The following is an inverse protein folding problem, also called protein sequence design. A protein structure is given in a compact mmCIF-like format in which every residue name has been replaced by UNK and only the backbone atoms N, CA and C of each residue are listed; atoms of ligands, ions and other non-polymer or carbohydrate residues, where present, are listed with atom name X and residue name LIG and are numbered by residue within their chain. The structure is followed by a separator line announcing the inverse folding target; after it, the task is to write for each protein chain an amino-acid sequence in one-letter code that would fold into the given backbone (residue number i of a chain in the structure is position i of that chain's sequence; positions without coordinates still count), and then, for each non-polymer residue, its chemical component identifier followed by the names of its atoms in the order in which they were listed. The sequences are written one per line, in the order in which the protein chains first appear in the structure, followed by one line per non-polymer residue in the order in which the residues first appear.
data_IF_179045387460
#
_entry.id   IF_179045387460
#
_cell.length_a   1.000
_cell.length_b   1.000
_cell.length_c   1.000
_cell.angle_alpha   90.00
_cell.angle_beta   90.00
_cell.angle_gamma   90.00
#
_symmetry.space_group_name_H-M   'P 1'
#
loop_
_entity.id
_entity.type
_entity.pdbx_description
1 polymer ?
#
# COMPACT_ATOMS: atom_id res chain seq x y z
N UNK A 1 6.29 20.54 -17.96
CA UNK A 1 5.57 20.04 -17.03
C UNK A 1 6.85 20.40 -15.02
N UNK A 2 5.79 20.58 -14.35
CA UNK A 2 6.77 20.94 -12.93
C UNK A 2 6.57 19.44 -12.59
N UNK A 3 7.55 18.76 -12.08
CA UNK A 3 7.20 17.53 -11.22
C UNK A 3 6.55 16.01 -12.06
N UNK A 4 6.18 15.00 -11.63
CA UNK A 4 6.19 13.92 -11.48
C UNK A 4 7.44 12.57 -12.28
N UNK A 5 8.41 12.86 -11.20
CA UNK A 5 9.34 12.30 -11.45
C UNK A 5 8.76 10.78 -10.49
N UNK A 6 9.33 9.58 -10.56
CA UNK A 6 9.28 8.48 -9.89
C UNK A 6 10.36 8.60 -8.95
N UNK A 7 9.79 9.04 -7.49
CA UNK A 7 10.60 8.50 -6.62
C UNK A 7 10.67 7.34 -6.51
N UNK A 8 12.09 6.85 -5.91
CA UNK A 8 12.36 5.20 -5.47
C UNK A 8 13.99 4.86 -4.53
N UNK A 9 13.49 4.11 -3.54
CA UNK A 9 14.40 4.17 -2.14
C UNK A 9 14.53 2.71 -2.48
N UNK A 10 15.78 2.66 -1.76
CA UNK A 10 16.39 1.17 -1.57
C UNK A 10 15.65 0.68 -0.35
N UNK A 11 14.60 -0.22 -0.27
CA UNK A 11 14.31 -1.25 0.61
C UNK A 11 15.34 -2.07 1.81
N UNK A 12 16.46 -2.10 1.27
CA UNK A 12 17.93 -2.74 1.86
C UNK A 12 17.81 -1.25 2.99
N UNK A 13 18.63 -0.47 1.77
CA UNK A 13 19.09 0.69 2.95
C UNK A 13 18.32 1.34 3.91
N UNK A 14 16.47 1.56 3.88
CA UNK A 14 15.62 1.60 4.61
C UNK A 14 15.74 0.53 6.27
N UNK A 15 15.56 -0.20 5.56
CA UNK A 15 16.21 -1.19 7.26
C UNK A 15 17.44 -1.21 7.72
N UNK A 16 18.12 -0.94 7.10
CA UNK A 16 19.72 -1.02 7.51
C UNK A 16 19.95 0.13 8.44
N UNK A 17 18.83 1.34 7.90
CA UNK A 17 18.82 2.55 8.46
C UNK A 17 17.38 2.81 9.95
N UNK A 18 16.82 1.42 9.23
CA UNK A 18 16.12 1.42 10.77
C UNK A 18 16.11 0.84 11.90
N UNK A 19 17.02 -0.22 11.30
CA UNK A 19 17.82 -1.38 12.05
C UNK A 19 18.88 -0.20 13.30
N UNK A 20 19.52 1.05 12.31
CA UNK A 20 20.39 1.64 13.46
C UNK A 20 19.86 2.87 14.07
N UNK A 21 18.59 3.22 14.19
CA UNK A 21 17.91 4.55 14.25
C UNK A 21 16.72 3.96 15.38
N UNK A 22 16.35 2.99 15.31
CA UNK A 22 14.74 2.52 15.83
C UNK A 22 14.96 0.97 16.17
N UNK A 23 16.49 0.54 17.04
CA UNK A 23 16.40 -1.01 17.06
C UNK A 23 15.18 -1.44 18.02
N UNK A 24 14.11 -1.11 18.69
CA UNK A 24 13.66 -1.10 19.32
C UNK A 24 12.30 -1.55 18.72
N UNK A 25 11.76 -0.53 17.73
CA UNK A 25 10.55 -0.46 16.75
C UNK A 25 10.59 -2.06 15.98
N UNK A 26 12.21 -1.90 15.70
CA UNK A 26 12.34 -3.56 14.36
C UNK A 26 12.28 -4.56 14.83
N UNK A 27 12.48 -5.20 16.31
CA UNK A 27 12.21 -6.07 17.21
C UNK A 27 10.68 -6.46 17.30
N UNK A 28 10.15 -5.11 17.88
CA UNK A 28 8.51 -5.56 18.02
C UNK A 28 7.90 -5.86 16.36
N UNK A 29 8.31 -4.81 15.30
CA UNK A 29 8.12 -5.41 14.08
C UNK A 29 8.44 -6.97 13.72
N UNK A 30 9.23 -7.37 13.88
CA UNK A 30 9.60 -8.69 13.76
C UNK A 30 8.78 -9.48 14.65
N UNK A 31 8.79 -9.67 16.12
CA UNK A 31 7.91 -10.17 16.95
C UNK A 31 6.41 -10.19 16.57
N UNK A 32 5.81 -8.98 16.56
CA UNK A 32 4.47 -8.68 16.67
C UNK A 32 3.60 -8.74 14.82
N UNK A 33 4.36 -8.79 13.95
CA UNK A 33 4.33 -8.63 12.25
C UNK A 33 3.26 -7.53 12.28
N UNK A 34 2.86 -7.06 11.09
CA UNK A 34 1.76 -5.98 10.97
C UNK A 34 0.17 -6.51 10.58
N UNK A 35 -0.81 -6.06 10.94
CA UNK A 35 -1.56 -5.76 10.63
C UNK A 35 -1.95 -4.73 9.26
N UNK A 36 -2.05 -4.66 8.06
CA UNK A 36 -2.59 -4.01 7.03
C UNK A 36 -4.24 -4.23 7.04
N UNK A 37 -5.10 -2.96 6.70
CA UNK A 37 -6.59 -3.02 6.33
C UNK A 37 -6.99 -2.11 5.19
N UNK A 38 -7.74 -2.89 4.00
CA UNK A 38 -7.59 -2.28 3.02
C UNK A 38 -9.08 -2.03 3.04
N UNK A 39 -9.90 -0.32 3.07
CA UNK A 39 -11.09 -0.48 3.05
C UNK A 39 -11.81 0.08 1.25
N UNK A 40 -12.44 -1.04 0.54
CA UNK A 40 -12.69 -1.26 -0.49
C UNK A 40 -14.30 -0.52 -0.32
N UNK A 41 -14.90 0.88 -0.80
CA UNK A 41 -16.33 1.24 -0.50
C UNK A 41 -17.51 0.72 -1.42
N UNK A 42 -18.76 0.65 -1.43
CA UNK A 42 -19.57 0.14 -2.28
C UNK A 42 -19.40 1.30 -3.78
N UNK A 43 -19.41 0.85 -4.85
CA UNK A 43 -19.54 1.58 -5.95
C UNK A 43 -20.15 2.97 -6.18
N UNK A 44 -21.12 3.14 -5.71
CA UNK A 44 -21.70 4.64 -5.10
C UNK A 44 -20.78 5.68 -4.24
N UNK A 45 -19.61 5.21 -3.17
CA UNK A 45 -19.15 6.16 -2.60
C UNK A 45 -17.69 5.72 -2.31
N UNK A 46 -17.18 5.94 -4.11
CA UNK A 46 -16.10 5.95 -4.56
C UNK A 46 -15.49 7.64 -4.41
N UNK A 47 -14.60 7.55 -4.22
CA UNK A 47 -13.52 8.98 -3.96
C UNK A 47 -12.80 9.91 -5.40
N UNK A 48 -13.41 10.88 -5.50
CA UNK A 48 -12.42 11.55 -7.00
C UNK A 48 -11.12 10.80 -7.24
N UNK A 49 -10.23 10.42 -6.49
CA UNK A 49 -8.99 10.29 -6.10
C UNK A 49 -8.85 8.88 -6.21
N UNK A 50 -9.74 7.81 -5.63
CA UNK A 50 -9.63 6.68 -5.40
C UNK A 50 -11.13 6.19 -6.27
N UNK A 51 -11.09 5.33 -7.31
CA UNK A 51 -12.34 5.28 -7.96
C UNK A 51 -12.24 3.74 -7.18
N UNK A 52 -11.52 3.21 -6.80
CA UNK A 52 -11.73 1.78 -6.65
C UNK A 52 -12.88 1.23 -5.69
N UNK A 53 -13.65 0.72 -6.26
CA UNK A 53 -14.95 -0.53 -5.14
C UNK A 53 -14.33 -1.61 -5.03
N UNK A 54 -15.32 -2.26 -4.02
CA UNK A 54 -15.48 -3.70 -4.07
C UNK A 54 -15.85 -4.20 -5.17
N UNK A 55 -16.76 -4.09 -6.13
CA UNK A 55 -17.44 -4.45 -7.10
C UNK A 55 -16.91 -4.35 -8.76
N UNK A 56 -15.77 -3.61 -8.84
CA UNK A 56 -15.02 -3.64 -10.05
C UNK A 56 -14.10 -4.78 -10.80
N UNK A 57 -13.92 -4.99 -11.89
CA UNK A 57 -13.60 -5.96 -12.16
C UNK A 57 -12.02 -6.46 -12.06
N UNK A 58 -11.40 -4.96 -11.89
CA UNK A 58 -9.98 -4.49 -11.22
C UNK A 58 -9.74 -4.94 -9.80
N UNK A 59 -10.58 -5.75 -8.92
CA UNK A 59 -10.72 -5.88 -7.60
C UNK A 59 -10.96 -7.00 -7.11
N UNK A 60 -12.74 -7.22 -6.53
CA UNK A 60 -13.06 -8.58 -6.34
C UNK A 60 -14.06 -8.68 -7.33
N UNK A 61 -14.81 -8.00 -8.08
CA UNK A 61 -15.64 -8.09 -8.93
C UNK A 61 -15.00 -8.77 -9.87
N UNK A 62 -13.89 -9.15 -10.45
CA UNK A 62 -13.58 -10.29 -11.59
C UNK A 62 -14.51 -10.94 -12.21
N UNK A 63 -15.72 -11.72 -11.28
CA UNK A 63 -16.29 -12.84 -11.66
C UNK A 63 -17.85 -12.28 -11.14
N UNK A 64 -18.13 -10.95 -11.54
CA UNK A 64 -19.13 -10.63 -10.93
C UNK A 64 -20.40 -10.28 -12.59
N UNK A 65 -21.15 -11.17 -12.64
CA UNK A 65 -21.71 -10.54 -13.77
C UNK A 65 -22.88 -9.72 -13.65
N UNK A 66 -23.19 -8.57 -15.17
CA UNK A 66 -24.87 -8.08 -14.88
C UNK A 66 -25.52 -8.55 -14.50
N UNK A 67 -25.84 -9.99 -14.39
CA UNK A 67 -27.29 -9.67 -13.77
C UNK A 67 -27.11 -10.47 -12.60
N UNK A 68 -26.20 -10.43 -11.62
CA UNK A 68 -25.81 -11.21 -10.30
C UNK A 68 -26.95 -10.25 -9.21
N UNK A 69 -27.69 -10.38 -8.90
CA UNK A 69 -28.01 -9.84 -7.52
C UNK A 69 -27.23 -9.38 -6.51
N UNK A 70 -27.32 -8.45 -5.75
CA UNK A 70 -26.20 -7.80 -4.70
C UNK A 70 -26.07 -9.24 -3.42
N UNK A 71 -26.70 -10.33 -3.38
CA UNK A 71 -26.13 -11.06 -2.62
C UNK A 71 -25.03 -11.92 -3.06
N UNK A 72 -25.31 -12.78 -4.11
CA UNK A 72 -24.52 -12.86 -5.20
C UNK A 72 -23.42 -12.37 -5.30
N UNK A 73 -23.31 -11.04 -5.66
CA UNK A 73 -22.19 -9.94 -5.83
C UNK A 73 -21.58 -9.90 -4.78
N UNK A 74 -21.79 -10.24 -3.72
CA UNK A 74 -20.98 -10.11 -2.36
C UNK A 74 -20.46 -11.37 -2.34
N UNK A 75 -21.28 -12.59 -2.53
CA UNK A 75 -20.56 -13.70 -2.12
C UNK A 75 -19.41 -14.12 -3.03
N UNK A 76 -19.28 -13.35 -4.32
CA UNK A 76 -18.24 -13.55 -5.20
C UNK A 76 -17.09 -12.27 -4.78
N UNK A 77 -17.50 -11.58 -4.42
CA UNK A 77 -16.54 -10.53 -4.09
C UNK A 77 -15.81 -10.86 -2.87
N UNK A 78 -16.60 -11.21 -1.83
CA UNK A 78 -16.35 -11.77 -0.41
C UNK A 78 -14.71 -13.35 -0.75
N UNK A 79 -15.25 -14.25 -1.76
CA UNK A 79 -14.67 -15.51 -2.38
C UNK A 79 -13.48 -14.90 -2.69
N UNK A 80 -13.77 -13.74 -3.38
CA UNK A 80 -11.87 -13.45 -3.82
C UNK A 80 -11.46 -12.83 -3.06
N UNK A 81 -12.00 -11.88 -2.25
CA UNK A 81 -11.06 -11.33 -1.13
C UNK A 81 -10.38 -11.93 -0.03
N UNK A 82 -11.13 -13.19 0.22
CA UNK A 82 -10.39 -14.22 1.36
C UNK A 82 -9.59 -14.88 0.81
N UNK A 83 -9.08 -14.76 -0.36
CA UNK A 83 -7.80 -15.53 -1.17
C UNK A 83 -6.65 -14.43 -0.41
N UNK A 84 -6.91 -12.99 -0.01
CA UNK A 84 -5.59 -12.13 0.43
C UNK A 84 -5.76 -11.58 1.90
N UNK A 85 -7.04 -12.21 2.57
CA UNK A 85 -6.96 -12.09 3.64
C UNK A 85 -8.37 -12.43 5.19
N UNK A 86 -8.31 -11.70 5.55
CA UNK A 86 -10.16 -11.93 6.72
C UNK A 86 -10.97 -10.96 6.26
N UNK A 87 -11.79 -11.28 5.92
CA UNK A 87 -13.07 -9.84 4.63
C UNK A 87 -14.01 -9.32 6.16
N UNK A 88 -14.21 -8.75 6.19
CA UNK A 88 -15.57 -7.78 6.67
C UNK A 88 -16.51 -6.58 5.80
N UNK A 89 -17.69 -7.33 6.10
CA UNK A 89 -18.64 -6.27 5.39
C UNK A 89 -19.26 -4.74 6.62
N UNK A 90 -18.73 -3.75 6.05
CA UNK A 90 -19.19 -2.43 7.03
C UNK A 90 -20.36 -2.27 6.74
N UNK A 91 -21.22 -1.45 7.61
CA UNK A 91 -22.56 -1.16 7.23
C UNK A 91 -22.92 -0.19 6.50
N UNK A 92 -22.07 0.36 5.98
CA UNK A 92 -21.98 1.11 4.94
C UNK A 92 -21.81 0.58 3.17
N UNK A 93 -22.03 -1.21 3.30
CA UNK A 93 -21.75 -1.64 2.35
C UNK A 93 -20.28 -2.04 2.05
N UNK A 94 -19.72 -1.78 2.15
CA UNK A 94 -18.20 -1.73 1.98
C UNK A 94 -17.33 -3.00 2.62
N UNK A 95 -16.49 -3.11 1.56
CA UNK A 95 -15.27 -4.89 2.07
C UNK A 95 -14.18 -4.02 2.70
N UNK A 96 -13.90 -4.91 3.76
CA UNK A 96 -12.58 -4.14 4.50
C UNK A 96 -11.97 -5.42 4.48
N UNK A 97 -10.80 -5.71 3.77
CA UNK A 97 -9.95 -6.69 4.01
C UNK A 97 -8.70 -6.40 5.13
N UNK A 98 -8.48 -7.62 5.61
CA UNK A 98 -7.34 -7.25 7.16
C UNK A 98 -6.58 -8.34 6.29
N UNK A 99 -5.25 -8.37 6.44
CA UNK A 99 -3.92 -8.90 6.26
C UNK A 99 -2.91 -8.88 7.01
N UNK A 100 -2.54 -9.82 7.35
CA UNK A 100 -1.50 -10.17 8.58
C UNK A 100 0.18 -10.95 7.77
N UNK A 101 0.86 -9.65 7.80
CA UNK A 101 2.05 -9.73 7.18
C UNK A 101 3.47 -9.45 8.03
N UNK A 102 4.56 -9.86 7.52
CA UNK A 102 5.95 -9.92 8.31
C UNK A 102 5.97 -8.39 8.15
N UNK A 103 6.68 -7.90 9.07
CA UNK A 103 6.93 -6.46 9.13
C UNK A 103 8.55 -6.58 8.25
N UNK A 104 9.21 -6.95 8.39
CA UNK A 104 10.30 -7.46 7.54
C UNK A 104 10.25 -8.60 6.65
N UNK A 105 11.26 -8.68 5.47
CA UNK A 105 11.12 -10.43 4.20
C UNK A 105 12.70 -10.23 4.46
N UNK A 106 13.30 -11.33 3.97
CA UNK A 106 14.32 -11.61 4.02
C UNK A 106 14.39 -12.52 2.25
N UNK A 107 15.01 -11.41 1.31
CA UNK A 107 14.95 -11.97 0.10
C UNK A 107 16.44 -11.91 -0.50
N UNK A 108 16.56 -13.33 -1.11
CA UNK A 108 18.08 -13.60 -1.49
C UNK A 108 18.98 -13.26 -0.95
N UNK A 109 18.89 -13.52 0.59
CA UNK A 109 19.82 -13.04 1.65
C UNK A 109 20.07 -11.51 2.12
N UNK A 110 19.37 -10.92 1.72
CA UNK A 110 18.78 -9.26 2.18
C UNK A 110 18.10 -9.56 2.90
N UNK A 111 18.03 -9.00 4.21
CA UNK A 111 16.79 -8.14 4.73
C UNK A 111 15.92 -7.12 4.43
N UNK A 112 14.94 -6.93 4.20
CA UNK A 112 14.24 -5.72 3.58
C UNK A 112 12.69 -5.41 3.94
N UNK A 113 13.22 -4.12 3.88
CA UNK A 113 11.51 -3.63 4.38
C UNK A 113 10.54 -3.32 3.36
N UNK A 114 9.99 -4.56 3.22
CA UNK A 114 9.45 -4.80 2.12
C UNK A 114 7.95 -4.99 2.69
N UNK A 115 7.28 -3.83 2.88
CA UNK A 115 5.70 -3.91 3.64
C UNK A 115 5.24 -2.53 2.95
N UNK A 116 4.05 -2.29 3.36
CA UNK A 116 2.98 -1.06 3.24
C UNK A 116 3.14 0.04 3.95
N UNK A 117 4.00 -0.23 5.47
CA UNK A 117 3.80 0.75 6.30
C UNK A 117 3.97 2.19 6.32
N UNK A 118 4.92 2.42 5.53
CA UNK A 118 5.47 3.82 4.94
C UNK A 118 4.44 4.60 4.13
N UNK A 119 4.30 4.24 2.99
CA UNK A 119 3.43 4.06 2.18
C UNK A 119 1.67 4.51 2.49
N UNK A 120 1.25 3.58 3.78
CA UNK A 120 0.17 3.62 4.09
C UNK A 120 0.41 4.84 4.87
N UNK A 121 1.12 5.14 5.56
CA UNK A 121 1.25 6.03 7.00
C UNK A 121 0.88 7.60 6.07
N UNK A 122 2.02 7.79 5.04
CA UNK A 122 2.45 9.00 4.43
C UNK A 122 0.86 9.06 3.77
N UNK A 123 -0.36 8.42 3.06
CA UNK A 123 -1.46 8.45 2.34
C UNK A 123 -1.74 9.09 3.62
N UNK A 124 -2.58 8.70 4.49
CA UNK A 124 -3.17 8.97 5.48
C UNK A 124 -3.05 10.35 6.07
N UNK A 125 -1.76 10.54 6.46
CA UNK A 125 -1.13 12.19 6.29
C UNK A 125 -1.88 12.99 5.35
N UNK A 126 -1.12 12.87 4.26
CA UNK A 126 -1.84 13.46 2.88
C UNK A 126 -3.50 13.35 3.13
N UNK A 127 -4.06 12.71 3.48
CA UNK A 127 -5.46 12.62 3.35
C UNK A 127 -5.99 13.68 4.37
N UNK A 128 -5.12 13.77 5.50
CA UNK A 128 -5.45 14.21 7.05
C UNK A 128 -7.02 13.36 7.57
N UNK A 129 -6.47 12.18 7.46
CA UNK A 129 -7.08 10.89 8.02
C UNK A 129 -6.51 10.14 9.37
N UNK A 130 -5.78 11.31 9.94
CA UNK A 130 -4.95 10.48 10.90
C UNK A 130 -5.53 10.32 12.35
N UNK A 131 -6.51 10.97 12.92
CA UNK A 131 -7.48 10.78 14.12
C UNK A 131 -8.73 9.74 13.46
N UNK A 132 -8.89 9.36 14.66
CA UNK A 132 -10.40 8.13 14.57
C UNK A 132 -11.40 9.67 14.31
N UNK A 133 -12.66 9.12 13.32
CA UNK A 133 -12.91 7.81 12.60
C UNK A 133 -11.58 7.48 10.88
N UNK A 134 -10.93 7.76 10.98
CA UNK A 134 -9.45 7.62 10.10
C UNK A 134 -10.20 8.23 8.56
N UNK A 135 -10.88 9.56 8.72
CA UNK A 135 -11.72 9.92 7.41
C UNK A 135 -11.08 10.92 6.67
N UNK A 136 -10.49 10.80 5.65
CA UNK A 136 -9.75 11.97 4.69
C UNK A 136 -11.00 13.19 4.46
N UNK A 137 -10.02 14.39 3.84
CA UNK A 137 -10.86 15.46 3.48
C UNK A 137 -11.78 14.88 2.05
N UNK A 138 -11.31 14.22 1.56
CA UNK A 138 -12.17 13.40 0.50
C UNK A 138 -13.41 12.63 0.74
N UNK A 139 -13.60 12.36 2.07
CA UNK A 139 -14.74 11.74 3.00
C UNK A 139 -14.46 10.03 2.62
N UNK A 140 -13.24 9.67 2.02
CA UNK A 140 -12.97 8.10 2.54
C UNK A 140 -12.45 7.62 3.06
N UNK A 141 -12.57 6.69 3.77
CA UNK A 141 -11.68 5.92 5.29
C UNK A 141 -10.20 5.38 5.02
N UNK A 142 -9.56 5.63 5.54
CA UNK A 142 -7.74 5.58 5.41
C UNK A 142 -7.28 4.91 6.41
N UNK A 143 -7.62 3.09 6.93
CA UNK A 143 -7.22 2.35 8.02
C UNK A 143 -5.99 2.67 8.11
N UNK A 144 -5.33 3.09 9.52
CA UNK A 144 -3.85 2.79 9.83
C UNK A 144 -3.30 1.37 9.99
N UNK A 145 -2.19 1.47 9.58
CA UNK A 145 -1.37 -0.28 10.51
C UNK A 145 -1.49 -0.48 11.21
N UNK A 146 -1.23 -1.47 11.73
CA UNK A 146 -1.53 -2.01 13.40
C UNK A 146 -0.23 -2.92 13.76
N UNK A 147 0.06 -2.93 14.88
CA UNK A 147 0.56 -4.52 15.44
C UNK A 147 -0.20 -5.87 15.10
N UNK A 148 0.72 -6.70 14.93
CA UNK A 148 -0.07 -8.52 14.74
C UNK A 148 -1.10 -8.56 15.69
N UNK A 149 -1.29 -7.94 16.68
CA UNK A 149 -2.13 -7.98 17.87
C UNK A 149 -3.52 -7.16 18.32
N UNK A 150 -3.33 -6.22 17.06
CA UNK A 150 -4.50 -5.33 16.65
C UNK A 150 -4.03 -3.99 17.55
N UNK A 151 -2.80 -3.47 18.49
CA UNK A 151 -2.90 -2.42 18.77
C UNK A 151 -1.86 -1.64 18.03
N UNK A 152 -2.01 -0.20 18.12
CA UNK A 152 -1.76 1.01 17.64
C UNK A 152 -0.22 1.34 17.52
N UNK A 153 0.61 1.16 15.97
CA UNK A 153 1.98 1.74 16.32
C UNK A 153 1.75 2.90 16.50
N UNK A 154 2.80 3.18 17.64
CA UNK A 154 3.39 4.41 17.64
C UNK A 154 3.50 5.71 16.59
N UNK A 155 3.25 6.71 16.66
CA UNK A 155 2.97 7.79 15.53
C UNK A 155 4.59 8.14 14.99
N UNK A 156 5.62 8.42 16.09
CA UNK A 156 6.26 8.71 15.76
C UNK A 156 7.45 7.57 15.39
N UNK A 157 7.09 6.00 15.72
CA UNK A 157 7.87 5.18 15.13
C UNK A 157 7.68 5.27 13.20
N UNK A 158 5.89 5.89 12.84
CA UNK A 158 5.60 5.58 11.74
C UNK A 158 6.41 7.01 11.31
N UNK A 159 6.14 8.12 11.46
CA UNK A 159 6.83 9.31 11.12
C UNK A 159 7.85 9.37 10.91
N UNK A 160 9.46 8.27 11.83
CA UNK A 160 10.39 8.14 11.64
C UNK A 160 10.75 7.46 9.91
N UNK A 161 10.15 6.66 9.81
CA UNK A 161 10.15 5.68 9.15
C UNK A 161 9.63 6.48 7.58
N UNK A 162 8.76 7.09 7.54
CA UNK A 162 8.79 8.18 6.62
C UNK A 162 9.34 8.80 6.70
N UNK A 163 10.33 9.87 7.26
CA UNK A 163 11.07 10.39 7.36
C UNK A 163 12.54 9.34 6.82
N UNK A 164 13.14 8.27 6.89
CA UNK A 164 14.01 7.35 6.09
C UNK A 164 13.55 7.25 5.18
N UNK A 165 12.67 6.71 4.73
CA UNK A 165 12.18 6.97 3.05
C UNK A 165 12.94 7.87 2.80
N UNK A 166 11.98 9.21 2.77
CA UNK A 166 12.30 10.43 2.28
C UNK A 166 14.10 10.94 2.17
N UNK A 167 14.59 10.85 3.16
CA UNK A 167 16.40 11.21 3.45
C UNK A 167 16.82 10.16 2.53
N UNK A 168 16.39 9.07 1.68
CA UNK A 168 17.27 8.01 1.25
C UNK A 168 16.55 8.01 -0.26
N UNK A 169 15.61 8.72 -0.13
CA UNK A 169 15.09 8.73 -1.79
C UNK A 169 15.86 9.57 -3.18
N UNK A 170 15.91 8.89 -4.02
CA UNK A 170 15.98 9.39 -5.27
C UNK A 170 14.77 9.78 -6.24
N UNK A 171 14.96 10.83 -7.59
CA UNK A 171 13.89 11.08 -8.10
C UNK A 171 14.21 11.25 -9.37
N UNK A 172 14.20 10.08 -9.90
CA UNK A 172 14.33 9.95 -11.78
C UNK A 172 13.79 10.61 -12.54
N UNK A 173 14.27 11.62 -13.04
CA UNK A 173 14.41 12.85 -14.19
C UNK A 173 13.45 11.74 -15.66
N UNK A 174 12.42 11.15 -15.41
CA UNK A 174 12.22 10.63 -16.68
C UNK A 174 12.50 11.52 -18.41
N UNK A 175 13.31 11.06 -19.50
CA UNK A 175 13.42 11.36 -20.87
C UNK A 175 12.12 10.55 -21.43
N UNK A 176 12.19 10.92 -22.65
CA UNK A 176 11.32 10.07 -23.35
C UNK A 176 12.46 8.73 -24.21
N UNK A 177 11.86 7.78 -23.90
CA UNK A 177 12.87 6.48 -24.51
C UNK A 177 13.52 5.92 -23.33
N UNK A 178 13.76 6.29 -22.15
CA UNK A 178 14.09 5.78 -20.89
C UNK A 178 12.99 4.57 -20.28
N UNK A 179 14.47 3.53 -20.11
CA UNK A 179 13.77 2.17 -19.83
C UNK A 179 14.25 2.40 -17.68
N UNK A 180 13.33 1.96 -17.11
CA UNK A 180 13.96 1.95 -15.45
C UNK A 180 13.13 0.06 -15.13
N UNK A 181 14.34 -0.24 -15.04
CA UNK A 181 14.51 -1.96 -14.69
C UNK A 181 14.65 -2.40 -13.05
N UNK A 182 13.69 -2.09 -12.50
CA UNK A 182 13.42 -2.15 -10.47
C UNK A 182 13.43 -3.83 -10.40
N UNK A 183 14.27 -4.22 -9.49
CA UNK A 183 13.71 -5.22 -8.43
C UNK A 183 12.71 -5.12 -7.09
N UNK A 184 12.07 -4.96 -7.75
CA UNK A 184 10.56 -4.86 -6.82
C UNK A 184 10.65 -5.30 -5.57
N UNK A 185 11.60 -5.94 -5.14
CA UNK A 185 11.28 -7.06 -3.55
C UNK A 185 13.19 -5.94 -2.77
N UNK A 186 13.74 -5.21 -3.47
CA UNK A 186 14.93 -4.13 -3.07
C UNK A 186 14.56 -2.68 -3.13
N UNK A 187 13.42 -2.23 -3.83
CA UNK A 187 13.25 -1.05 -4.74
C UNK A 187 11.87 -0.56 -3.93
N UNK A 188 11.51 0.10 -3.08
CA UNK A 188 10.06 0.81 -3.31
C UNK A 188 9.92 2.34 -4.03
N UNK A 189 8.96 2.39 -4.70
CA UNK A 189 8.69 3.35 -5.38
C UNK A 189 7.18 4.17 -5.50
N UNK A 190 7.66 5.72 -5.57
CA UNK A 190 6.09 6.58 -5.59
C UNK A 190 6.01 7.25 -7.08
N UNK A 191 5.13 8.18 -6.41
CA UNK A 191 4.87 9.21 -7.54
C UNK A 191 4.87 10.21 -7.35
N UNK A 192 5.53 11.69 -7.80
CA UNK A 192 5.89 12.46 -6.98
C UNK A 192 4.28 13.02 -8.16
N UNK A 193 3.61 14.34 -7.30
CA UNK A 193 2.68 15.18 -7.61
C UNK A 193 3.15 16.12 -9.08
N UNK A 194 1.89 16.29 -10.12
CA UNK A 194 2.84 16.62 -11.26
C UNK A 194 1.89 17.64 -11.86
N UNK A 195 2.20 18.96 -12.37
CA UNK A 195 0.89 19.90 -13.41
C UNK A 195 1.49 19.52 -14.81
N UNK A 196 0.10 19.45 -15.49
CA UNK A 196 0.15 18.94 -17.17
C UNK A 196 -1.07 17.97 -17.04
N UNK A 197 -1.89 18.08 -18.10
CA UNK A 197 -2.72 17.18 -19.26
C UNK A 197 -2.39 15.61 -19.02
N UNK A 198 -2.95 15.00 -19.08
CA UNK A 198 -2.59 13.22 -19.23
C UNK A 198 -1.75 12.64 -20.04
N UNK A 199 -2.02 13.19 -21.19
CA UNK A 199 -1.18 13.14 -22.57
C UNK A 199 0.09 13.80 -22.81
N UNK A 200 0.52 14.65 -21.91
CA UNK A 200 1.75 15.38 -21.84
C UNK A 200 2.75 14.50 -21.26
N UNK A 201 2.28 13.16 -20.33
CA UNK A 201 3.44 12.34 -19.81
C UNK A 201 2.65 10.78 -19.40
N UNK A 202 3.04 10.23 -20.34
CA UNK A 202 2.58 8.84 -20.51
C UNK A 202 4.01 7.98 -19.91
N UNK A 203 3.58 7.14 -18.74
CA UNK A 203 4.63 5.99 -17.98
C UNK A 203 3.89 5.12 -18.30
N UNK A 204 4.69 3.76 -18.94
CA UNK A 204 4.23 2.48 -19.16
C UNK A 204 4.83 1.75 -18.13
N UNK A 205 4.37 0.33 -17.84
CA UNK A 205 4.78 -0.43 -17.00
C UNK A 205 4.69 -1.81 -17.08
N UNK A 206 5.65 -2.62 -17.22
CA UNK A 206 5.29 -4.42 -17.26
C UNK A 206 5.67 -4.90 -15.96
N UNK A 207 5.05 -5.88 -15.02
CA UNK A 207 5.12 -6.56 -14.43
C UNK A 207 5.85 -8.24 -14.88
N UNK A 208 6.88 -8.75 -13.91
CA UNK A 208 7.65 -10.57 -14.31
C UNK A 208 7.76 -10.87 -13.22
N UNK A 209 7.16 -11.69 -13.10
CA UNK A 209 7.19 -13.24 -12.22
C UNK A 209 8.77 -13.74 -12.95
N UNK A 210 9.32 -14.24 -11.44
CA UNK A 210 10.61 -15.01 -11.62
C UNK A 210 10.51 -15.74 -11.44
N UNK A 211 9.42 -16.32 -10.14
CA UNK A 211 9.20 -17.47 -10.19
C UNK A 211 10.20 -17.26 -8.30
N UNK A 212 10.39 -16.76 -7.97
CA UNK A 212 11.00 -16.70 -6.69
C UNK A 212 10.21 -16.39 -5.50
N UNK A 213 10.92 -17.25 -4.66
CA UNK A 213 10.13 -17.56 -3.04
C UNK A 213 10.73 -16.16 -2.57
N UNK A 214 9.78 -15.40 -1.49
CA UNK A 214 9.83 -14.78 -0.56
C UNK A 214 10.24 -15.49 0.78
N UNK A 215 10.97 -15.65 1.24
CA UNK A 215 10.69 -16.00 2.64
C UNK A 215 10.56 -15.04 3.58
N UNK A 216 9.86 -15.40 4.76
CA UNK A 216 9.23 -14.51 5.56
C UNK A 216 10.75 -14.38 6.69
N UNK A 217 11.17 -13.12 7.35
CA UNK A 217 11.75 -13.44 8.46
C UNK A 217 11.57 -14.21 9.79
#
# INVERSE_FOLDING_TARGET
WTGGRTPICSSIEVFERIEKELPEFLDELVKRKLITKQYYPHPSRVGKDNPFSWRQADTFGHNILPEDDDATAHQKAESKAKELGEVTWDEDDALTVTMKLPGVRRIKGHATFFNGLGGRWGMIKQRGAVDYPHIGRDGMKYLPPLYGDGSSIPIEYLDKVLKIQDDVTIYIPWQEGDILVLDNFKVQHAREPWSGEQHDRIILASLRDDGSKIDDF
#
